data_IF_325836609969
#
_entry.id   IF_325836609969
#
_cell.length_a   1.000
_cell.length_b   1.000
_cell.length_c   1.000
_cell.angle_alpha   90.00
_cell.angle_beta   90.00
_cell.angle_gamma   90.00
#
_symmetry.space_group_name_H-M   'P 1'
#
loop_
_entity.id
_entity.type
_entity.pdbx_description
1 polymer ?
#
# COMPACT_ATOMS: atom_id res chain seq x y z
N UNK A 1 -11.71 -32.41 14.22
CA UNK A 1 -12.02 -31.37 13.21
C UNK A 1 -12.09 -30.05 13.11
N UNK A 2 -12.67 -29.40 14.26
CA UNK A 2 -13.09 -28.44 14.91
C UNK A 2 -11.62 -27.82 15.28
N UNK A 3 -10.63 -28.16 15.70
CA UNK A 3 -9.32 -27.50 16.00
C UNK A 3 -8.68 -27.81 14.66
N UNK A 4 -8.58 -28.06 13.48
CA UNK A 4 -8.09 -28.05 12.39
C UNK A 4 -8.50 -26.65 11.57
N UNK A 5 -9.70 -26.45 12.04
CA UNK A 5 -10.38 -25.39 10.99
C UNK A 5 -10.00 -23.85 11.86
N UNK A 6 -10.21 -24.38 13.48
CA UNK A 6 -9.23 -23.41 14.04
C UNK A 6 -7.98 -22.96 13.51
N UNK A 7 -7.24 -23.49 13.61
CA UNK A 7 -6.12 -23.48 13.23
C UNK A 7 -6.28 -22.43 11.40
N UNK A 8 -6.67 -23.83 10.38
CA UNK A 8 -6.38 -23.25 9.19
C UNK A 8 -6.99 -21.87 9.34
N UNK A 9 -8.13 -21.50 9.69
CA UNK A 9 -8.36 -20.18 9.49
C UNK A 9 -7.46 -18.89 10.44
N UNK A 10 -6.64 -19.34 11.62
CA UNK A 10 -5.46 -18.28 12.03
C UNK A 10 -4.32 -18.82 11.47
N UNK A 11 -3.90 -19.28 10.50
CA UNK A 11 -2.74 -19.62 9.91
C UNK A 11 -3.05 -18.79 8.29
N UNK A 12 -4.54 -19.06 7.85
CA UNK A 12 -4.62 -17.65 6.78
C UNK A 12 -4.78 -16.70 6.71
N UNK A 13 -5.02 -16.21 8.10
CA UNK A 13 -5.33 -14.83 8.53
C UNK A 13 -3.99 -13.85 9.05
N UNK A 14 -2.67 -15.01 9.41
CA UNK A 14 -1.39 -14.78 9.61
C UNK A 14 -0.84 -14.51 7.99
N UNK A 15 -0.71 -15.14 7.51
CA UNK A 15 -0.28 -15.35 6.00
C UNK A 15 -1.06 -13.46 5.23
N UNK A 16 -2.19 -13.40 5.51
CA UNK A 16 -3.09 -12.26 4.74
C UNK A 16 -2.04 -10.85 5.46
N UNK A 17 -2.10 -10.66 7.06
CA UNK A 17 -1.49 -10.14 8.10
C UNK A 17 -0.02 -9.71 7.04
N UNK A 18 0.66 -11.20 6.94
CA UNK A 18 2.12 -10.85 6.73
C UNK A 18 2.08 -10.38 4.82
N UNK A 19 1.47 -10.68 4.18
CA UNK A 19 1.61 -10.14 2.86
C UNK A 19 1.15 -8.68 3.02
N UNK A 20 0.34 -7.92 3.67
CA UNK A 20 0.23 -6.73 3.91
C UNK A 20 1.31 -5.91 5.11
N UNK A 21 2.20 -6.48 5.89
CA UNK A 21 3.15 -5.93 6.30
C UNK A 21 4.61 -6.54 6.01
N UNK A 22 4.25 -6.95 4.74
CA UNK A 22 5.74 -7.12 4.41
C UNK A 22 5.85 -7.20 2.87
N UNK A 23 4.66 -7.14 1.71
CA UNK A 23 4.81 -6.84 0.67
C UNK A 23 4.76 -5.61 0.15
N UNK A 24 5.66 -5.09 -0.39
CA UNK A 24 5.63 -3.47 -0.60
C UNK A 24 4.22 -3.23 -1.50
N UNK A 25 3.65 -2.13 -1.00
CA UNK A 25 2.23 -1.80 -1.95
C UNK A 25 2.78 -1.26 -3.51
N UNK A 26 1.68 -1.30 -4.39
CA UNK A 26 1.78 -1.54 -5.69
C UNK A 26 2.79 -0.19 -5.70
N UNK A 27 2.56 0.82 -5.46
CA UNK A 27 2.99 2.04 -5.63
C UNK A 27 4.26 2.34 -5.40
N UNK A 28 5.34 1.46 -4.70
CA UNK A 28 6.32 1.53 -4.11
C UNK A 28 6.91 1.42 -5.39
N UNK A 29 8.04 2.69 -5.43
CA UNK A 29 9.07 3.04 -6.47
C UNK A 29 9.84 2.24 -6.17
N UNK A 30 10.71 1.84 -7.55
CA UNK A 30 12.52 0.85 -7.35
C UNK A 30 13.76 2.14 -7.63
N UNK A 31 13.18 3.07 -7.96
CA UNK A 31 13.90 4.80 -8.17
C UNK A 31 13.23 5.62 -7.87
N UNK A 32 13.65 6.01 -6.74
CA UNK A 32 13.31 7.74 -6.39
C UNK A 32 14.27 8.64 -6.66
N UNK A 33 14.43 9.83 -7.51
CA UNK A 33 15.65 10.47 -8.03
C UNK A 33 14.65 12.18 -6.97
N UNK A 34 15.42 12.50 -6.00
CA UNK A 34 15.32 13.58 -5.13
C UNK A 34 16.22 14.85 -5.32
N UNK A 35 15.36 16.08 -5.53
CA UNK A 35 16.08 17.57 -5.59
C UNK A 35 16.75 17.28 -4.03
N UNK A 36 18.44 17.36 -3.87
CA UNK A 36 19.00 17.52 -2.77
C UNK A 36 19.12 19.16 -2.15
N UNK A 37 18.27 19.77 -2.83
CA UNK A 37 17.81 21.21 -2.02
C UNK A 37 16.47 20.92 -1.22
N UNK A 38 15.83 19.68 -1.36
CA UNK A 38 14.22 19.40 -0.98
C UNK A 38 13.31 20.21 -1.82
N UNK A 39 13.45 21.46 -2.61
CA UNK A 39 12.70 21.80 -3.35
C UNK A 39 12.26 21.57 -4.59
N UNK A 40 11.34 21.99 -5.44
CA UNK A 40 10.68 22.23 -6.76
C UNK A 40 11.57 22.33 -7.89
N UNK A 41 12.91 21.79 -7.76
CA UNK A 41 14.04 22.58 -8.41
C UNK A 41 14.09 21.07 -9.89
N UNK A 42 13.06 20.09 -9.88
CA UNK A 42 13.17 18.75 -11.02
C UNK A 42 12.20 19.53 -11.97
N UNK A 43 12.94 19.78 -13.31
CA UNK A 43 12.01 20.40 -14.49
C UNK A 43 10.90 19.42 -14.66
N UNK A 44 9.99 19.78 -15.05
CA UNK A 44 8.67 19.00 -15.76
C UNK A 44 9.11 18.30 -17.17
N UNK A 45 9.75 18.73 -17.70
CA UNK A 45 10.51 18.02 -19.04
C UNK A 45 11.38 17.06 -18.66
N UNK A 46 12.30 16.93 -18.04
CA UNK A 46 12.42 15.53 -17.26
C UNK A 46 12.11 14.40 -17.04
N UNK A 47 10.77 14.72 -16.22
CA UNK A 47 9.43 13.73 -16.28
C UNK A 47 8.90 13.26 -17.59
N UNK A 48 8.98 13.87 -18.43
CA UNK A 48 8.60 13.29 -19.52
C UNK A 48 9.32 12.37 -20.29
N UNK A 49 10.83 13.01 -20.29
CA UNK A 49 11.90 12.12 -20.88
C UNK A 49 11.91 10.75 -20.08
N UNK A 50 11.23 10.78 -18.86
CA UNK A 50 11.60 9.34 -18.19
C UNK A 50 10.35 8.66 -18.33
N UNK A 51 9.21 9.39 -18.48
CA UNK A 51 8.20 7.99 -19.50
C UNK A 51 8.23 7.61 -20.51
N UNK A 52 9.08 8.81 -21.20
CA UNK A 52 9.33 8.34 -22.78
C UNK A 52 10.04 6.90 -22.61
N UNK A 53 11.09 6.71 -21.49
CA UNK A 53 12.02 5.23 -21.38
C UNK A 53 11.22 3.74 -22.25
N UNK A 54 11.22 2.70 -22.44
CA UNK A 54 10.59 1.96 -22.90
C UNK A 54 10.74 0.86 -21.83
N UNK A 55 11.48 0.97 -20.57
CA UNK A 55 11.79 -0.11 -19.95
C UNK A 55 10.78 0.67 -18.49
N UNK A 56 10.32 2.25 -18.62
CA UNK A 56 9.65 2.52 -17.46
C UNK A 56 8.04 2.17 -17.35
N UNK A 57 7.30 1.29 -16.73
CA UNK A 57 6.66 1.05 -16.65
C UNK A 57 5.25 2.33 -16.43
N UNK A 58 5.74 3.44 -14.83
CA UNK A 58 5.53 4.62 -14.56
C UNK A 58 6.26 5.50 -14.33
N UNK A 59 6.01 6.46 -14.23
CA UNK A 59 6.73 7.99 -13.42
C UNK A 59 6.35 8.87 -13.13
N UNK A 60 6.07 9.64 -12.21
CA UNK A 60 5.33 10.31 -11.23
C UNK A 60 6.12 11.87 -10.45
N UNK A 61 5.69 12.43 -10.58
CA UNK A 61 6.30 13.75 -9.62
C UNK A 61 5.35 13.80 -8.83
N UNK A 62 5.55 14.41 -7.53
CA UNK A 62 5.71 14.84 -6.01
C UNK A 62 6.66 16.27 -5.95
N UNK A 63 5.72 17.36 -5.64
CA UNK A 63 5.74 18.62 -4.93
C UNK A 63 6.12 18.97 -4.14
N UNK A 64 6.77 19.24 -2.99
CA UNK A 64 7.10 19.42 -1.61
C UNK A 64 7.42 20.68 -0.75
N UNK A 65 6.50 21.62 -0.22
CA UNK A 65 6.36 22.93 0.19
C UNK A 65 6.27 22.37 1.70
N UNK A 66 7.66 22.68 2.49
CA UNK A 66 7.82 22.31 3.67
C UNK A 66 7.52 23.69 4.83
N UNK A 67 6.76 23.13 6.50
CA UNK A 67 6.87 24.10 7.11
C UNK A 67 5.96 25.35 6.82
N UNK A 68 4.76 24.91 5.56
CA UNK A 68 4.27 26.10 5.21
C UNK A 68 3.06 26.28 6.96
N UNK A 69 2.92 27.86 7.01
CA UNK A 69 2.34 28.28 7.74
C UNK A 69 0.45 28.07 7.13
N UNK A 70 0.08 27.33 8.37
CA UNK A 70 -1.29 27.27 8.43
C UNK A 70 -2.07 27.53 9.30
N UNK A 71 -3.27 28.68 9.07
CA UNK A 71 -4.30 29.04 10.07
C UNK A 71 -5.47 28.74 9.70
N UNK A 72 -6.21 27.49 11.17
CA UNK A 72 -7.61 27.39 11.41
C UNK A 72 -8.33 28.20 11.90
N UNK A 73 -9.09 29.02 12.53
CA UNK A 73 -9.96 29.97 12.76
C UNK A 73 -8.78 30.43 13.91
N UNK A 74 -8.64 30.64 14.88
CA UNK A 74 -7.71 31.27 15.52
C UNK A 74 -6.43 30.55 16.17
N UNK A 75 -5.97 29.25 15.41
CA UNK A 75 -5.14 28.42 15.38
C UNK A 75 -4.44 28.52 14.51
N UNK A 76 -2.92 28.24 14.55
CA UNK A 76 -1.91 28.09 13.69
C UNK A 76 -1.05 26.97 13.90
N UNK A 77 -0.07 26.32 12.76
CA UNK A 77 0.55 25.35 13.08
C UNK A 77 1.32 25.38 11.47
N UNK A 78 2.38 24.96 11.43
CA UNK A 78 2.98 24.39 10.60
C UNK A 78 2.70 22.98 9.58
N UNK A 79 2.81 22.76 9.06
CA UNK A 79 2.27 21.60 7.79
C UNK A 79 3.52 21.59 6.69
N UNK A 80 2.84 20.21 5.91
CA UNK A 80 3.80 20.28 4.62
C UNK A 80 2.63 20.04 3.68
N UNK A 81 3.11 20.44 2.84
CA UNK A 81 1.95 21.12 1.12
C UNK A 81 2.35 19.90 0.44
N UNK A 82 1.56 19.20 0.13
CA UNK A 82 2.49 18.40 -1.09
C UNK A 82 1.09 17.84 -2.29
N UNK A 83 1.57 17.76 -3.52
CA UNK A 83 1.03 17.57 -4.66
C UNK A 83 0.80 16.37 -5.01
N UNK A 84 -0.50 15.70 -5.73
CA UNK A 84 -0.66 14.39 -6.15
C UNK A 84 -0.99 14.76 -7.43
N UNK A 85 -0.56 13.53 -8.16
CA UNK A 85 -1.16 13.46 -9.56
C UNK A 85 -2.53 12.41 -9.46
N UNK A 86 -2.81 11.83 -10.57
CA UNK A 86 -4.16 11.25 -10.70
C UNK A 86 -3.79 9.61 -9.71
N UNK A 87 -2.80 8.96 -9.80
CA UNK A 87 -2.26 7.93 -9.62
C UNK A 87 -2.23 7.62 -8.50
N UNK A 88 -1.83 8.98 -7.63
CA UNK A 88 -1.24 9.15 -6.18
C UNK A 88 -2.74 8.93 -5.36
N UNK A 89 -3.68 9.82 -6.02
CA UNK A 89 -4.72 9.94 -5.23
C UNK A 89 -5.92 8.53 -5.48
N UNK A 90 -5.65 8.35 -6.50
CA UNK A 90 -6.11 7.20 -6.43
C UNK A 90 -5.69 5.92 -5.26
N UNK A 91 -4.75 5.77 -5.00
CA UNK A 91 -3.15 5.01 -3.59
C UNK A 91 -4.32 5.34 -2.52
N UNK A 92 -4.76 6.62 -2.53
CA UNK A 92 -5.00 7.19 -1.20
C UNK A 92 -6.06 6.94 -0.62
N UNK A 93 -7.04 6.09 -1.83
CA UNK A 93 -8.45 5.83 -1.42
C UNK A 93 -8.83 5.01 -0.20
N UNK A 94 -7.80 4.21 -0.05
CA UNK A 94 -7.99 2.61 1.21
C UNK A 94 -7.55 3.73 2.46
N UNK A 95 -7.13 4.78 2.45
CA UNK A 95 -7.01 5.52 3.81
C UNK A 95 -7.78 7.12 4.02
N UNK A 96 -9.02 7.10 2.91
CA UNK A 96 -9.78 8.27 3.27
C UNK A 96 -10.98 7.90 4.23
N UNK A 97 -11.10 8.51 4.89
CA UNK A 97 -12.00 8.68 6.35
C UNK A 97 -13.09 8.97 6.23
N UNK A 98 -13.16 10.31 5.44
CA UNK A 98 -14.62 11.01 4.86
C UNK A 98 -14.41 12.32 4.01
N UNK A 99 -15.17 12.52 3.51
CA UNK A 99 -15.25 13.30 2.46
C UNK A 99 -15.18 12.78 1.33
N UNK A 100 -14.40 12.98 -0.07
CA UNK A 100 -14.42 13.20 -1.20
C UNK A 100 -12.64 13.54 -1.80
N UNK A 101 -11.98 12.28 -2.66
CA UNK A 101 -10.70 12.96 -3.45
C UNK A 101 -11.04 13.30 -4.58
N UNK A 102 -11.74 12.76 -5.29
CA UNK A 102 -12.45 13.32 -6.71
C UNK A 102 -12.75 14.66 -7.02
N UNK A 103 -12.97 15.70 -5.33
CA UNK A 103 -13.52 16.65 -5.40
C UNK A 103 -11.90 17.51 -5.71
N UNK A 104 -10.66 17.45 -4.59
CA UNK A 104 -9.66 17.73 -4.96
C UNK A 104 -9.04 17.67 -5.93
N UNK A 105 -9.31 16.28 -7.12
CA UNK A 105 -8.68 16.13 -8.26
C UNK A 105 -9.52 17.59 -9.46
N UNK A 106 -10.74 17.71 -8.96
CA UNK A 106 -11.57 18.02 -10.04
C UNK A 106 -11.69 19.69 -10.22
N UNK A 107 -11.24 20.23 -8.54
CA UNK A 107 -11.72 21.65 -8.30
C UNK A 107 -10.22 22.45 -8.00
N UNK A 108 -10.21 23.03 -8.11
CA UNK A 108 -8.74 24.21 -7.48
C UNK A 108 -9.76 24.68 -5.83
N UNK A 109 -8.58 25.26 -5.40
CA UNK A 109 -8.58 25.14 -3.87
C UNK A 109 -9.41 24.31 -3.00
N UNK A 110 -9.32 22.91 -3.38
CA UNK A 110 -9.50 21.81 -3.01
C UNK A 110 -8.53 21.33 -2.15
N UNK A 111 -8.95 20.88 -1.01
CA UNK A 111 -7.17 19.87 -0.20
C UNK A 111 -8.36 18.49 0.42
N UNK A 112 -6.97 17.63 0.48
CA UNK A 112 -7.12 16.92 1.37
C UNK A 112 -5.91 17.02 2.68
N UNK A 113 -6.49 16.92 3.97
CA UNK A 113 -5.80 16.86 5.59
C UNK A 113 -5.92 15.20 5.61
N UNK A 114 -4.22 15.13 6.76
CA UNK A 114 -4.10 14.22 6.98
C UNK A 114 -4.47 14.13 8.34
N UNK A 115 -5.00 13.06 9.19
CA UNK A 115 -5.59 12.40 10.89
C UNK A 115 -3.87 13.27 11.11
N UNK A 116 -3.99 14.42 12.24
CA UNK A 116 -2.41 14.18 13.55
C UNK A 116 -3.67 14.57 14.74
N UNK A 117 -2.59 14.25 15.65
CA UNK A 117 -2.92 14.49 16.96
C UNK A 117 -2.85 16.07 17.61
N UNK A 118 -2.28 16.52 16.52
CA UNK A 118 -1.40 18.33 16.88
C UNK A 118 -2.90 19.20 15.58
N UNK A 119 -2.95 18.84 14.93
CA UNK A 119 -3.82 19.77 14.03
C UNK A 119 -5.85 19.11 14.29
N UNK A 120 -6.33 19.74 14.72
CA UNK A 120 -7.74 19.35 14.83
C UNK A 120 -8.34 20.18 13.55
N UNK A 121 -8.08 19.68 11.99
CA UNK A 121 -8.40 19.34 11.03
C UNK A 121 -9.97 19.04 10.49
N UNK A 122 -10.99 19.80 10.36
CA UNK A 122 -12.01 18.99 10.20
C UNK A 122 -12.36 19.09 8.42
N UNK A 123 -13.63 18.07 8.32
CA UNK A 123 -14.02 18.25 6.83
C UNK A 123 -14.98 19.35 6.65
N UNK A 124 -14.77 19.93 5.61
CA UNK A 124 -15.28 21.56 5.16
C UNK A 124 -15.02 22.48 5.36
N UNK A 125 -13.96 22.69 6.89
CA UNK A 125 -13.08 23.68 7.23
C UNK A 125 -12.05 24.42 5.97
N UNK A 126 -12.28 25.96 6.35
CA UNK A 126 -11.90 26.81 5.35
C UNK A 126 -10.56 26.87 6.02
N UNK A 127 -9.37 26.98 5.22
CA UNK A 127 -7.81 26.87 6.20
C UNK A 127 -7.71 27.86 5.24
N UNK A 128 -6.79 28.48 5.68
CA UNK A 128 -5.75 29.98 5.11
C UNK A 128 -4.20 29.28 4.97
N UNK A 129 -4.08 29.06 4.03
CA UNK A 129 -2.30 28.87 3.51
C UNK A 129 -1.62 29.86 3.56
N UNK A 130 -0.38 30.31 3.83
CA UNK A 130 0.49 31.05 3.95
C UNK A 130 1.72 30.15 3.05
N UNK A 131 1.81 31.03 1.67
CA UNK A 131 3.06 30.41 0.81
C UNK A 131 2.92 31.52 -0.19
N UNK A 132 4.03 31.84 -0.61
CA UNK A 132 4.86 33.12 -1.57
C UNK A 132 4.50 34.21 -1.31
N UNK A 133 4.65 34.67 0.25
CA UNK A 133 4.08 35.87 0.51
C UNK A 133 2.67 35.99 0.57
N UNK A 134 1.50 35.22 0.46
CA UNK A 134 0.39 35.67 -0.24
C UNK A 134 -0.51 34.66 1.11
N UNK A 135 -1.64 34.93 1.71
CA UNK A 135 -2.71 34.13 2.37
C UNK A 135 -3.39 33.57 1.12
N UNK A 136 -3.63 32.44 1.06
CA UNK A 136 -4.21 31.24 0.11
C UNK A 136 -5.78 30.64 0.84
N UNK A 137 -7.01 30.70 0.90
CA UNK A 137 -8.09 30.16 1.33
C UNK A 137 -8.29 28.81 0.35
N UNK A 138 -8.38 27.32 0.82
CA UNK A 138 -8.39 26.43 0.40
C UNK A 138 -9.70 25.98 1.54
N UNK A 139 -10.38 24.89 0.72
CA UNK A 139 -11.37 24.21 1.92
C UNK A 139 -10.68 23.02 1.33
N UNK A 140 -10.88 22.08 3.07
CA UNK A 140 -11.08 20.79 2.96
C UNK A 140 -12.00 19.98 2.64
N UNK A 141 -11.91 19.00 2.01
CA UNK A 141 -12.80 18.39 1.15
C UNK A 141 -12.74 16.90 1.24
N UNK A 142 -11.76 16.31 2.25
CA UNK A 142 -11.29 14.93 2.19
C UNK A 142 -10.30 14.73 3.32
N UNK A 143 -10.99 13.89 4.56
CA UNK A 143 -9.71 13.65 5.39
C UNK A 143 -9.14 12.18 5.36
N UNK A 144 -7.82 12.01 5.61
CA UNK A 144 -7.54 11.07 5.36
C UNK A 144 -6.36 10.51 6.66
N UNK A 145 -6.39 9.21 6.91
CA UNK A 145 -6.38 7.99 8.00
C UNK A 145 -4.81 8.35 8.18
N UNK A 146 -3.90 8.22 6.85
CA UNK A 146 -2.54 8.43 6.53
C UNK A 146 -2.16 8.78 4.88
N UNK A 147 -0.96 9.62 4.73
CA UNK A 147 -0.53 10.04 3.64
C UNK A 147 0.69 8.51 3.23
N UNK A 148 -0.01 7.79 2.08
CA UNK A 148 0.67 7.11 2.33
C UNK A 148 2.09 6.92 0.59
N UNK A 149 2.45 8.56 0.79
CA UNK A 149 3.80 8.90 -0.10
C UNK A 149 4.22 10.27 0.63
N UNK A 150 3.54 10.42 1.64
CA UNK A 150 4.61 11.60 3.00
C UNK A 150 5.87 10.21 2.86
N UNK A 151 6.64 12.09 3.16
CA UNK A 151 8.16 11.70 3.44
C UNK A 151 8.42 11.31 5.18
N UNK A 152 7.78 12.29 6.02
CA UNK A 152 7.64 11.96 7.49
C UNK A 152 6.28 11.38 8.00
N UNK A 153 6.79 10.49 8.92
CA UNK A 153 5.33 9.80 9.84
C UNK A 153 4.95 11.09 10.74
N UNK A 154 4.10 11.75 10.83
CA UNK A 154 3.53 12.17 12.04
C UNK A 154 3.84 13.20 12.09
N UNK A 155 4.28 14.01 10.61
CA UNK A 155 4.01 15.68 10.59
C UNK A 155 2.45 16.11 10.24
N UNK A 156 2.07 17.10 10.32
CA UNK A 156 0.92 17.37 9.83
C UNK A 156 1.01 17.80 8.48
N UNK A 157 0.30 17.56 7.11
CA UNK A 157 -0.08 16.71 5.95
C UNK A 157 -1.06 17.97 5.48
N UNK A 158 -1.02 18.53 4.19
CA UNK A 158 -2.18 18.61 3.46
C UNK A 158 -1.83 18.72 1.90
N UNK A 159 -2.73 17.90 0.95
CA UNK A 159 -2.33 16.98 -0.36
C UNK A 159 -3.15 17.74 -0.89
N UNK A 160 -2.87 18.52 -2.20
CA UNK A 160 -3.77 19.34 -3.25
C UNK A 160 -3.49 18.47 -4.23
N UNK A 161 -4.03 18.45 -5.61
CA UNK A 161 -3.77 18.57 -6.90
C UNK A 161 -2.20 19.40 -7.23
N UNK A 162 -1.32 19.09 -8.55
CA UNK A 162 -0.23 19.62 -8.90
C UNK A 162 -0.98 21.19 -9.14
N UNK A 163 -2.10 21.51 -9.69
CA UNK A 163 -2.50 22.64 -9.70
C UNK A 163 -2.47 23.90 -8.75
N UNK A 164 -3.62 22.83 -8.03
CA UNK A 164 -3.39 24.14 -6.56
C UNK A 164 -2.35 24.05 -6.22
N UNK A 165 -1.48 23.18 -5.85
CA UNK A 165 -0.07 23.60 -5.34
C UNK A 165 0.91 24.67 -6.27
N UNK A 166 0.72 24.59 -7.59
CA UNK A 166 1.29 25.87 -8.27
C UNK A 166 0.82 26.77 -8.22
N UNK A 167 -0.86 26.98 -8.21
CA UNK A 167 -1.29 27.90 -7.68
C UNK A 167 -0.98 28.91 -5.94
N UNK A 168 -1.13 27.97 -4.98
CA UNK A 168 -0.17 28.47 -4.22
C UNK A 168 1.15 28.82 -4.12
N UNK A 169 2.38 28.22 -4.41
CA UNK A 169 3.31 28.46 -4.34
C UNK A 169 4.09 29.14 -5.29
N UNK A 170 3.70 28.98 -6.37
CA UNK A 170 4.13 29.53 -8.11
C UNK A 170 4.96 28.67 -8.13
N UNK A 171 5.29 27.59 -7.48
CA UNK A 171 6.09 26.48 -8.00
C UNK A 171 5.52 25.54 -9.38
N UNK A 172 6.62 25.69 -10.33
CA UNK A 172 6.11 24.50 -11.21
C UNK A 172 7.34 23.17 -11.35
N UNK A 173 8.03 22.91 -10.91
CA UNK A 173 8.74 21.58 -10.30
C UNK A 173 8.84 20.56 -9.64
N UNK A 174 9.42 19.67 -9.60
CA UNK A 174 9.17 18.63 -8.82
C UNK A 174 10.25 18.34 -7.57
N UNK A 175 10.08 18.34 -6.66
CA UNK A 175 10.91 17.95 -5.72
C UNK A 175 11.34 16.65 -5.90
N UNK A 176 10.52 15.49 -6.38
CA UNK A 176 10.27 13.88 -6.41
C UNK A 176 9.93 13.54 -7.43
N UNK A 177 10.74 12.74 -7.83
CA UNK A 177 10.39 11.79 -9.36
C UNK A 177 10.26 10.29 -9.09
N UNK A 178 9.33 9.57 -8.89
CA UNK A 178 9.47 8.07 -8.40
C UNK A 178 9.19 7.33 -10.02
N UNK A 179 9.98 6.65 -10.16
CA UNK A 179 10.03 5.72 -11.18
C UNK A 179 9.76 4.19 -10.71
N UNK A 180 8.95 3.48 -11.79
CA UNK A 180 8.45 1.79 -11.69
C UNK A 180 9.17 1.70 -12.97
N UNK A 181 9.57 -0.08 -12.82
CA UNK A 181 10.17 -0.43 -14.72
C UNK A 181 8.66 -1.58 -14.56
N UNK A 182 8.78 -1.74 -15.86
CA UNK A 182 7.98 -2.79 -16.55
C UNK A 182 8.25 -4.52 -15.66
N UNK A 183 9.26 -4.40 -15.86
CA UNK A 183 10.47 -5.76 -15.49
C UNK A 183 11.25 -5.21 -14.32
N UNK A 184 11.44 -6.57 -13.63
CA UNK A 184 13.03 -6.04 -12.69
C UNK A 184 13.60 -5.06 -13.00
N UNK A 185 13.93 -4.37 -12.84
CA UNK A 185 15.20 -3.14 -13.62
C UNK A 185 16.50 -3.78 -13.12
N UNK A 186 16.87 -3.88 -14.01
CA UNK A 186 18.33 -4.21 -13.88
C UNK A 186 19.59 -2.67 -14.00
N UNK A 187 20.56 -3.16 -13.43
CA UNK A 187 21.75 -2.10 -13.72
C UNK A 187 21.96 -0.94 -14.93
N UNK A 188 21.38 -1.26 -15.95
CA UNK A 188 21.45 -1.02 -16.93
C UNK A 188 20.08 -0.01 -16.98
N UNK A 189 19.44 -0.43 -16.69
CA UNK A 189 18.02 0.49 -16.83
C UNK A 189 17.82 1.46 -16.11
N UNK A 190 18.39 1.27 -14.60
CA UNK A 190 18.98 2.39 -13.90
C UNK A 190 19.80 3.51 -14.39
N UNK A 191 20.97 3.27 -14.52
CA UNK A 191 21.73 3.79 -15.59
C UNK A 191 21.07 4.89 -16.51
N UNK A 192 20.36 4.28 -17.14
CA UNK A 192 19.51 5.05 -18.44
C UNK A 192 18.57 5.90 -17.83
N UNK A 193 17.88 5.89 -16.74
CA UNK A 193 16.99 7.09 -16.29
C UNK A 193 18.13 7.92 -15.22
N UNK A 194 19.36 7.61 -15.12
CA UNK A 194 20.23 8.50 -14.13
C UNK A 194 20.85 9.53 -14.98
N UNK A 195 21.23 8.84 -16.50
CA UNK A 195 21.87 9.94 -17.45
C UNK A 195 20.86 11.01 -17.50
N UNK A 196 19.69 10.54 -17.50
CA UNK A 196 18.73 12.10 -18.05
C UNK A 196 19.18 13.23 -17.27
N UNK A 197 19.32 13.04 -15.82
CA UNK A 197 19.12 13.72 -14.74
C UNK A 197 21.46 14.23 -14.28
N UNK A 198 22.05 13.88 -15.27
CA UNK A 198 23.52 14.36 -14.98
C UNK A 198 23.87 15.50 -14.39
N UNK A 199 23.06 16.21 -15.43
CA UNK A 199 23.14 18.04 -14.92
C UNK A 199 22.57 18.53 -14.33
N UNK A 200 21.71 17.62 -13.58
CA UNK A 200 20.73 18.09 -12.42
C UNK A 200 21.46 18.03 -10.73
N UNK A 201 20.58 18.59 -10.05
CA UNK A 201 21.64 18.23 -8.05
C UNK A 201 20.47 17.54 -7.72
N UNK A 202 20.21 16.59 -8.53
CA UNK A 202 19.74 15.24 -7.43
C UNK A 202 20.25 13.81 -6.73
N UNK A 203 19.52 13.23 -6.16
CA UNK A 203 19.86 12.04 -5.60
C UNK A 203 19.38 11.53 -6.18
N UNK A 204 19.90 10.17 -5.95
CA UNK A 204 19.26 8.52 -6.43
C UNK A 204 19.03 7.79 -5.35
N UNK A 205 17.82 7.64 -5.00
CA UNK A 205 17.49 6.46 -4.36
C UNK A 205 17.03 5.42 -4.41
N UNK A 206 17.77 3.84 -4.29
CA UNK A 206 17.68 2.91 -5.11
C UNK A 206 16.47 1.70 -3.82
N UNK A 207 15.20 1.66 -4.30
CA UNK A 207 14.43 0.44 -3.20
C UNK A 207 14.78 -0.69 -3.78
N UNK A 208 15.41 -1.48 -4.92
CA UNK A 208 14.90 -2.43 -4.98
C UNK A 208 15.75 -4.15 -4.29
N UNK A 209 16.41 -3.79 -3.93
CA UNK A 209 17.15 -4.98 -3.03
C UNK A 209 16.30 -4.90 -1.95
N UNK A 210 15.58 -3.77 -1.24
CA UNK A 210 15.15 -3.85 -0.06
C UNK A 210 13.53 -4.66 -0.50
N UNK A 211 12.94 -3.72 -1.52
CA UNK A 211 11.79 -4.74 -1.95
C UNK A 211 12.21 -6.28 -2.42
N UNK A 212 13.07 -6.67 -3.39
CA UNK A 212 13.44 -7.67 -3.20
C UNK A 212 13.17 -8.56 -2.09
N UNK A 213 14.37 -8.16 -0.99
CA UNK A 213 14.19 -9.07 0.23
C UNK A 213 13.14 -9.01 1.13
N UNK A 214 11.81 -8.28 0.91
CA UNK A 214 10.46 -8.08 1.97
C UNK A 214 9.80 -9.03 0.81
N UNK A 215 10.21 -8.90 -0.19
CA UNK A 215 9.41 -10.18 -0.96
C UNK A 215 9.68 -11.61 -0.49
N UNK A 216 11.39 -11.98 -0.97
CA UNK A 216 11.98 -12.72 -0.35
C UNK A 216 11.13 -13.65 0.78
N UNK A 217 11.18 -12.51 2.06
CA UNK A 217 11.20 -12.60 3.42
C UNK A 217 9.76 -13.43 3.42
N UNK A 218 8.83 -12.72 2.41
CA UNK A 218 7.57 -12.98 2.53
C UNK A 218 6.95 -14.40 1.66
N UNK A 219 7.83 -15.01 0.70
CA UNK A 219 7.58 -15.96 0.25
C UNK A 219 8.53 -17.39 1.18
N UNK A 220 9.66 -16.76 2.06
CA UNK A 220 10.21 -17.81 2.94
C UNK A 220 9.02 -18.49 3.63
N UNK A 221 8.38 -17.38 4.43
CA UNK A 221 7.29 -17.37 5.60
C UNK A 221 6.04 -18.26 4.87
N UNK A 222 5.31 -17.97 3.85
CA UNK A 222 4.36 -18.29 3.39
C UNK A 222 4.80 -20.04 3.12
N UNK A 223 6.00 -20.14 2.41
CA UNK A 223 6.17 -22.11 2.33
C UNK A 223 6.36 -22.27 3.51
N UNK A 224 6.72 -21.92 4.49
CA UNK A 224 6.45 -22.27 5.90
C UNK A 224 5.04 -23.16 6.47
N UNK A 225 4.81 -21.74 6.13
CA UNK A 225 3.39 -22.02 6.80
C UNK A 225 2.18 -22.76 5.70
N UNK A 226 2.52 -22.52 4.22
CA UNK A 226 1.74 -23.49 3.38
C UNK A 226 2.24 -25.05 4.04
N UNK A 227 3.45 -25.16 4.38
CA UNK A 227 3.90 -26.38 4.57
C UNK A 227 3.40 -26.70 5.38
N UNK A 228 3.55 -26.20 6.69
CA UNK A 228 2.95 -26.53 8.17
C UNK A 228 1.12 -27.06 7.99
N UNK A 229 0.17 -26.22 7.16
CA UNK A 229 -0.75 -26.51 7.21
C UNK A 229 -1.30 -27.56 5.83
N UNK A 230 -0.24 -28.28 5.33
CA UNK A 230 -0.49 -29.59 4.48
C UNK A 230 0.12 -30.82 5.34
N UNK A 231 0.71 -30.47 6.59
CA UNK A 231 1.15 -31.61 7.31
C UNK A 231 -0.12 -31.79 8.31
N UNK A 232 -1.30 -30.89 8.80
CA UNK A 232 -2.31 -30.38 9.67
C UNK A 232 -2.95 -31.62 8.76
N UNK A 233 -3.04 -30.89 7.02
CA UNK A 233 -4.48 -31.76 6.50
C UNK A 233 -4.06 -33.35 6.50
N UNK A 234 -2.72 -33.43 6.65
CA UNK A 234 -2.91 -34.84 6.26
C UNK A 234 -2.47 -35.86 7.31
N UNK A 235 -2.49 -35.00 8.52
CA UNK A 235 -2.56 -35.99 10.21
C UNK A 235 -4.02 -36.16 10.26
N UNK A 236 -5.20 -34.96 9.61
CA UNK A 236 -6.57 -34.99 9.58
C UNK A 236 -7.07 -36.46 9.29
N UNK A 237 -6.77 -36.09 8.03
CA UNK A 237 -6.86 -37.70 6.91
C UNK A 237 -6.50 -38.94 7.34
N UNK A 238 -5.36 -38.73 8.08
CA UNK A 238 -4.99 -39.97 8.72
C UNK A 238 -5.83 -40.43 9.64
N UNK A 239 -6.35 -39.26 10.44
CA UNK A 239 -6.95 -39.63 11.73
C UNK A 239 -8.12 -40.00 11.26
N UNK A 240 -8.86 -39.82 10.32
CA UNK A 240 -10.55 -40.05 9.85
C UNK A 240 -10.13 -41.57 9.49
N UNK A 241 -9.15 -41.93 8.39
CA UNK A 241 -9.27 -42.89 7.88
C UNK A 241 -9.13 -43.59 9.15
N UNK A 242 -8.00 -43.87 10.15
CA UNK A 242 -8.06 -44.49 11.51
C UNK A 242 -9.41 -44.73 12.21
N UNK A 243 -9.83 -43.76 12.04
CA UNK A 243 -11.24 -43.28 12.74
C UNK A 243 -12.67 -44.58 11.89
N UNK A 244 -12.49 -44.33 11.03
CA UNK A 244 -13.31 -45.27 9.90
C UNK A 244 -12.77 -46.80 9.92
N UNK A 245 -11.78 -47.17 10.01
CA UNK A 245 -11.36 -48.44 10.41
C UNK A 245 -11.61 -49.08 11.19
N UNK A 246 -11.90 -48.38 12.52
CA UNK A 246 -11.67 -48.41 14.23
C UNK A 246 -13.21 -49.02 14.24
N UNK A 247 -14.32 -48.00 13.70
CA UNK A 247 -15.52 -48.37 13.71
C UNK A 247 -15.77 -49.19 12.77
N UNK A 248 -15.36 -50.07 11.46
CA UNK A 248 -15.47 -50.53 10.57
C UNK A 248 -14.92 -52.28 11.72
N UNK A 249 -14.37 -52.47 12.21
CA UNK A 249 -13.28 -53.33 12.89
C UNK A 249 -14.38 -53.76 13.92
N UNK A 250 -15.02 -52.63 14.74
CA UNK A 250 -15.81 -52.92 15.61
C UNK A 250 -17.16 -53.51 15.35
N UNK A 251 -17.64 -52.87 13.68
CA UNK A 251 -19.14 -53.66 13.97
C UNK A 251 -18.74 -54.82 13.19
N UNK A 252 -17.45 -54.75 12.59
CA UNK A 252 -17.73 -56.46 11.99
C UNK A 252 -18.10 -57.46 12.68
N UNK A 253 -17.47 -58.20 14.05
CA UNK A 253 -18.14 -58.67 14.79
C UNK A 253 -19.76 -58.80 14.99
N UNK A 254 -20.28 -57.84 15.31
CA UNK A 254 -21.86 -57.59 14.76
C UNK A 254 -22.51 -57.85 13.80
N UNK A 255 -21.68 -57.71 12.89
CA UNK A 255 -22.30 -58.23 11.44
C UNK A 255 -21.70 -59.36 10.91
N UNK A 256 -20.76 -59.96 11.92
CA UNK A 256 -20.36 -61.77 11.72
C UNK A 256 -21.74 -62.51 12.56
N UNK A 257 -22.26 -62.11 13.80
CA UNK A 257 -22.88 -62.50 14.33
C UNK A 257 -24.43 -62.17 13.91
N UNK A 258 -25.32 -61.11 12.98
CA UNK A 258 -26.02 -61.00 12.00
C UNK A 258 -26.05 -62.20 11.15
N UNK A 259 -25.18 -62.22 10.25
CA UNK A 259 -25.25 -63.72 9.41
C UNK A 259 -24.76 -64.55 9.64
N UNK A 260 -24.58 -65.03 10.94
CA UNK A 260 -24.66 -66.34 11.91
C UNK A 260 -26.17 -66.57 12.01
N UNK A 261 -27.17 -65.68 11.60
CA UNK A 261 -28.34 -66.06 12.18
C UNK A 261 -28.77 -65.41 11.07
N UNK A 262 -28.71 -65.93 9.82
CA UNK A 262 -29.24 -65.69 8.26
C UNK A 262 -29.38 -64.67 7.63
N UNK A 263 -29.19 -63.27 8.36
CA UNK A 263 -29.48 -62.14 7.25
C UNK A 263 -29.01 -62.24 6.20
N UNK A 264 -29.77 -61.35 5.27
CA UNK A 264 -28.92 -61.28 4.04
C UNK A 264 -27.82 -59.62 3.86
N UNK A 265 -26.90 -60.40 2.39
CA UNK A 265 -25.96 -58.76 2.22
C UNK A 265 -27.11 -57.09 2.35
N UNK A 266 -28.04 -57.83 1.52
CA UNK A 266 -29.10 -56.54 1.39
C UNK A 266 -29.56 -55.95 2.57
N UNK A 267 -29.67 -56.74 3.73
CA UNK A 267 -30.58 -56.60 4.98
C UNK A 267 -29.86 -55.75 5.54
N UNK A 268 -28.20 -55.92 5.40
CA UNK A 268 -26.60 -55.42 6.16
C UNK A 268 -26.40 -53.79 5.97
N UNK A 269 -26.91 -53.98 4.79
CA UNK A 269 -26.34 -52.56 4.06
C UNK A 269 -27.80 -51.29 4.06
N UNK A 270 -28.54 -52.01 5.10
CA UNK A 270 -29.83 -51.06 5.37
C UNK A 270 -29.68 -50.41 6.84
#
# INVERSE_FOLDING_TARGET
>A
FALCITLFLAFSTLIDFMENAFVPPEYTPELSIVSKTNTCSIEEELLEKVKQNGEVKRAYGRMFAYDVQVKNGEEEYNTNLISYEENQFHWSEDSLVSGSIETVMQQEDQVLAVQSENADIQLGDQITVLADNSEHIVTVTGILSDSPLAREEGTETIICSERTFTSLTGETGYTIIDVQFENRASDHDLKDVEKIFSDEDVEFTESLTRIQQQRNLYYAFAVLVYGFLLIIVAITVFHIMNTINMGVSAKMREYGAMRAIGMSNRQLVK
#
